data_IF_062408005097
#
_entry.id   IF_062408005097
#
_cell.length_a   1.000
_cell.length_b   1.000
_cell.length_c   1.000
_cell.angle_alpha   90.00
_cell.angle_beta   90.00
_cell.angle_gamma   90.00
#
_symmetry.space_group_name_H-M   'P 1'
#
loop_
_entity.id
_entity.type
_entity.pdbx_description
1 polymer ?
#
# COMPACT_ATOMS: atom_id res chain seq x y z
N UNK A 1 -3.58 8.74 -2.40
CA UNK A 1 -2.77 7.63 -2.58
C UNK A 1 -1.31 7.27 -1.66
N UNK A 2 -1.48 7.39 -0.51
CA UNK A 2 -0.31 7.06 0.41
C UNK A 2 0.09 5.82 0.81
N UNK A 3 -1.08 4.89 1.04
CA UNK A 3 -0.53 3.59 1.11
C UNK A 3 0.11 2.57 0.42
N UNK A 4 1.59 1.99 0.35
CA UNK A 4 1.70 1.36 -0.32
C UNK A 4 1.02 0.33 -0.91
N UNK A 5 0.59 -0.66 -0.28
CA UNK A 5 -0.20 -1.82 -0.94
C UNK A 5 -1.99 -0.85 -1.84
N UNK A 6 -2.32 -0.25 -1.18
CA UNK A 6 -3.43 0.40 -2.25
C UNK A 6 -2.79 1.11 -3.61
N UNK A 7 -1.39 1.36 -4.02
CA UNK A 7 -1.02 1.61 -4.94
C UNK A 7 -0.78 0.51 -5.71
N UNK A 8 -0.02 -0.23 -5.54
CA UNK A 8 -0.13 -1.79 -5.98
C UNK A 8 -0.84 -2.29 -6.55
N UNK A 9 -2.37 -2.19 -5.69
CA UNK A 9 -3.79 -2.85 -5.98
C UNK A 9 -4.35 -1.93 -7.10
N UNK A 10 -3.95 -0.85 -7.56
CA UNK A 10 -4.09 -0.31 -9.09
C UNK A 10 -3.69 -0.94 -10.24
N UNK A 11 -2.49 -1.67 -10.11
CA UNK A 11 -1.97 -2.27 -11.31
C UNK A 11 -2.92 -3.88 -11.32
N UNK A 12 -3.65 -4.48 -10.58
CA UNK A 12 -4.47 -5.40 -10.49
C UNK A 12 -4.90 -5.77 -11.78
N UNK A 13 -5.63 -4.69 -12.83
CA UNK A 13 -6.00 -4.62 -13.98
C UNK A 13 -5.14 -4.75 -15.21
N UNK A 14 -3.87 -4.98 -14.54
CA UNK A 14 -2.92 -4.72 -15.88
C UNK A 14 -2.22 -6.19 -16.22
N UNK A 15 -2.60 -6.65 -14.99
CA UNK A 15 -1.93 -8.91 -15.08
C UNK A 15 -2.79 -9.57 -16.25
N UNK A 16 -3.51 -8.84 -16.48
CA UNK A 16 -4.21 -9.86 -18.10
C UNK A 16 -3.08 -9.03 -19.03
N UNK A 17 -2.82 -7.85 -19.19
CA UNK A 17 -2.08 -7.67 -20.47
C UNK A 17 -0.83 -9.07 -20.75
N UNK A 18 -0.88 -9.66 -22.01
CA UNK A 18 -0.15 -10.80 -22.63
C UNK A 18 1.29 -10.62 -22.88
N UNK A 19 1.88 -9.98 -22.09
CA UNK A 19 2.90 -9.44 -22.46
C UNK A 19 3.89 -9.44 -20.72
N UNK A 20 5.22 -10.38 -20.32
CA UNK A 20 5.74 -10.04 -19.53
C UNK A 20 6.33 -8.83 -19.19
N UNK A 21 6.16 -7.64 -18.22
CA UNK A 21 6.64 -6.58 -17.80
C UNK A 21 7.96 -6.87 -17.31
N UNK A 22 9.07 -6.27 -17.52
CA UNK A 22 10.64 -6.43 -17.35
C UNK A 22 10.31 -5.84 -15.68
N UNK A 23 9.79 -4.89 -15.13
CA UNK A 23 9.89 -4.01 -14.18
C UNK A 23 8.07 -4.25 -13.37
N UNK A 24 9.01 -4.77 -11.73
CA UNK A 24 7.89 -5.18 -11.10
C UNK A 24 6.63 -4.18 -10.47
N UNK A 25 5.17 -3.80 -10.20
CA UNK A 25 4.53 -3.41 -9.92
C UNK A 25 4.94 -2.81 -8.49
N UNK A 26 5.44 -4.13 -7.88
CA UNK A 26 5.23 -3.63 -6.52
C UNK A 26 7.03 -3.01 -6.21
N UNK A 27 7.96 -2.54 -7.04
CA UNK A 27 8.44 -1.69 -7.27
C UNK A 27 8.44 -0.17 -7.95
N UNK A 28 7.17 -0.68 -8.98
CA UNK A 28 6.93 1.15 -9.29
C UNK A 28 6.17 1.38 -7.88
N UNK A 29 5.37 0.37 -6.82
CA UNK A 29 4.42 0.69 -5.73
C UNK A 29 5.04 1.69 -5.04
N UNK A 30 6.15 1.11 -4.61
CA UNK A 30 7.20 1.24 -3.57
C UNK A 30 8.13 3.07 -4.06
N UNK A 31 7.83 2.74 -5.17
CA UNK A 31 8.79 4.27 -5.51
C UNK A 31 7.40 5.06 -5.71
N UNK A 32 6.28 5.06 -5.35
CA UNK A 32 5.18 6.33 -4.80
C UNK A 32 4.51 6.39 -5.91
N UNK A 33 4.66 5.71 -7.37
CA UNK A 33 3.54 5.64 -8.44
C UNK A 33 2.32 4.47 -8.33
N UNK A 34 1.20 4.93 -8.51
CA UNK A 34 -0.01 3.93 -9.07
C UNK A 34 -0.53 3.94 -10.42
N UNK A 35 -1.09 3.17 -11.17
CA UNK A 35 -1.16 2.98 -12.24
C UNK A 35 -2.45 3.98 -12.45
N UNK A 36 -2.67 4.62 -13.64
CA UNK A 36 -3.74 5.35 -14.24
C UNK A 36 -5.02 4.84 -14.87
N UNK A 37 -6.02 5.69 -14.97
CA UNK A 37 -7.03 4.72 -15.98
C UNK A 37 -6.59 4.65 -17.41
N UNK A 38 -5.31 5.14 -17.64
CA UNK A 38 -4.32 5.33 -18.91
C UNK A 38 -3.47 3.83 -18.95
N UNK A 39 -3.63 3.35 -20.08
CA UNK A 39 -2.78 1.97 -20.20
C UNK A 39 -1.17 2.44 -20.10
N UNK A 40 -0.88 1.59 -19.29
CA UNK A 40 0.58 1.61 -18.82
C UNK A 40 1.43 3.08 -18.23
N UNK A 41 0.13 3.80 -18.28
CA UNK A 41 0.45 5.09 -17.90
C UNK A 41 0.76 5.32 -16.10
N UNK A 42 1.51 5.27 -15.18
CA UNK A 42 1.60 5.24 -13.51
C UNK A 42 1.94 6.47 -13.23
N UNK A 43 1.19 7.00 -12.05
CA UNK A 43 1.54 8.70 -11.73
C UNK A 43 1.90 8.83 -9.89
N UNK A 44 3.38 8.93 -9.93
CA UNK A 44 4.03 9.57 -8.44
C UNK A 44 2.58 10.24 -7.62
N UNK A 45 2.37 9.91 -6.60
CA UNK A 45 1.19 10.29 -5.66
C UNK A 45 1.56 11.68 -4.92
N UNK A 46 3.06 11.83 -4.53
CA UNK A 46 3.21 12.93 -3.67
C UNK A 46 3.84 14.07 -4.75
N UNK A 47 4.43 13.99 -6.18
CA UNK A 47 4.55 15.01 -7.11
C UNK A 47 3.85 15.24 -7.78
N UNK A 48 2.99 14.07 -8.57
CA UNK A 48 2.72 13.81 -9.70
C UNK A 48 3.03 13.73 -10.88
N UNK A 49 4.30 13.35 -11.20
CA UNK A 49 5.36 13.04 -11.71
C UNK A 49 4.51 11.76 -12.90
N UNK A 50 4.68 11.60 -13.63
CA UNK A 50 4.07 10.38 -14.49
C UNK A 50 5.28 9.97 -15.45
N UNK A 51 4.75 8.29 -15.46
CA UNK A 51 5.72 7.30 -16.26
C UNK A 51 5.34 6.65 -16.91
N UNK A 52 6.03 6.15 -17.80
CA UNK A 52 4.85 5.05 -18.97
C UNK A 52 5.95 3.85 -18.56
N UNK A 53 5.50 2.56 -18.48
CA UNK A 53 5.94 1.37 -17.43
C UNK A 53 5.20 -0.21 -19.13
N UNK A 54 6.30 0.19 -20.31
CA UNK A 54 6.04 -0.78 -20.78
C UNK A 54 7.08 -2.25 -20.52
N UNK A 55 7.25 -2.80 -22.38
CA UNK A 55 8.13 -3.66 -22.56
C UNK A 55 9.61 -3.96 -21.75
N UNK A 56 10.38 -2.56 -22.03
CA UNK A 56 11.38 -2.52 -21.78
C UNK A 56 11.34 -2.12 -20.15
N UNK A 57 12.44 -2.63 -19.08
CA UNK A 57 12.63 -2.58 -18.03
C UNK A 57 13.12 -0.92 -17.65
N UNK A 58 12.29 -0.24 -16.65
CA UNK A 58 12.52 1.10 -16.45
C UNK A 58 13.03 1.73 -15.35
N UNK A 59 13.80 2.15 -15.12
CA UNK A 59 14.57 2.41 -13.47
C UNK A 59 13.73 3.04 -12.92
N UNK A 60 12.50 3.42 -12.21
CA UNK A 60 11.60 4.22 -11.86
C UNK A 60 12.04 5.30 -10.75
N UNK A 61 12.97 5.01 -10.17
CA UNK A 61 13.43 5.94 -9.06
C UNK A 61 13.99 7.20 -9.82
N UNK A 62 15.67 7.01 -10.90
CA UNK A 62 16.04 7.12 -11.53
C UNK A 62 15.27 7.92 -12.74
N UNK A 63 14.06 7.54 -12.99
CA UNK A 63 13.25 8.36 -14.00
C UNK A 63 12.29 9.06 -13.57
N UNK A 64 11.46 9.02 -11.62
CA UNK A 64 11.27 9.82 -11.04
C UNK A 64 12.09 11.16 -10.71
N UNK A 65 13.20 10.97 -10.16
CA UNK A 65 14.27 11.72 -10.43
C UNK A 65 14.61 12.88 -11.05
N UNK A 66 14.59 12.86 -12.27
CA UNK A 66 14.97 13.40 -13.96
C UNK A 66 13.45 13.83 -14.17
N UNK A 67 12.30 13.32 -13.83
CA UNK A 67 10.84 14.14 -14.02
C UNK A 67 10.60 15.52 -13.04
N UNK A 68 11.21 15.20 -11.53
CA UNK A 68 10.56 16.05 -10.81
C UNK A 68 11.50 15.87 -9.27
N UNK A 69 13.31 16.79 -9.52
CA UNK A 69 13.98 16.42 -8.69
C UNK A 69 14.09 16.89 -7.02
N UNK A 70 12.70 17.32 -6.98
CA UNK A 70 12.11 18.37 -5.62
C UNK A 70 11.08 17.46 -5.78
N UNK A 71 10.94 16.14 -5.70
CA UNK A 71 9.75 15.92 -5.19
C UNK A 71 10.00 14.99 -4.09
N UNK A 72 9.22 15.66 -2.54
CA UNK A 72 9.40 15.19 -1.00
C UNK A 72 9.64 13.83 -0.85
N UNK A 73 8.76 12.60 -1.51
CA UNK A 73 8.98 11.61 -1.38
C UNK A 73 10.12 11.14 -1.70
N UNK A 74 11.18 11.52 -2.68
CA UNK A 74 12.49 11.48 -3.17
C UNK A 74 13.56 12.15 -1.89
N UNK A 75 13.05 13.36 -1.43
CA UNK A 75 14.13 13.65 -0.43
C UNK A 75 14.12 13.61 0.63
N UNK A 76 12.81 13.72 1.23
CA UNK A 76 12.25 13.36 3.10
C UNK A 76 11.31 12.10 2.98
N UNK A 77 11.49 11.12 2.35
CA UNK A 77 9.83 10.13 2.37
C UNK A 77 9.57 9.79 3.82
N UNK A 78 10.63 10.07 4.95
CA UNK A 78 10.00 9.99 6.14
C UNK A 78 9.21 10.93 6.93
N UNK A 79 9.14 12.06 5.83
CA UNK A 79 8.19 13.39 5.84
C UNK A 79 7.10 13.68 5.08
N UNK A 80 6.49 12.29 4.72
CA UNK A 80 5.80 12.54 3.78
C UNK A 80 4.77 11.97 4.84
N UNK A 81 3.45 11.71 3.58
CA UNK A 81 2.23 10.84 4.54
C UNK A 81 2.33 8.89 3.87
N UNK A 82 3.48 8.92 3.34
CA UNK A 82 3.63 7.77 2.78
C UNK A 82 3.08 6.56 3.94
N UNK A 83 2.46 5.56 3.75
CA UNK A 83 2.22 4.12 4.17
C UNK A 83 3.07 3.09 3.67
N UNK A 84 4.10 2.54 4.35
CA UNK A 84 4.81 1.45 3.25
C UNK A 84 4.15 0.34 3.66
N UNK A 85 4.35 -0.48 2.78
CA UNK A 85 3.95 -2.34 3.36
C UNK A 85 4.67 -2.97 4.17
N UNK A 86 4.24 -3.77 4.88
CA UNK A 86 4.72 -4.39 6.07
C UNK A 86 4.74 -6.06 5.40
N UNK A 87 6.23 -6.60 5.56
CA UNK A 87 6.08 -8.15 5.17
C UNK A 87 5.47 -8.62 6.37
N UNK A 88 5.57 -10.29 6.56
CA UNK A 88 4.59 -10.76 6.84
C UNK A 88 5.40 -11.82 8.31
N UNK A 89 6.93 -11.30 8.67
CA UNK A 89 7.63 -11.60 9.84
C UNK A 89 7.20 -9.84 10.42
N UNK A 90 7.21 -8.70 9.66
CA UNK A 90 7.34 -7.46 10.58
C UNK A 90 6.08 -7.35 11.20
N UNK A 91 4.39 -8.02 10.77
CA UNK A 91 3.52 -7.93 10.93
C UNK A 91 3.27 -8.81 12.17
N UNK A 92 4.21 -9.75 12.65
CA UNK A 92 4.27 -10.40 13.48
C UNK A 92 4.46 -9.63 15.35
N UNK A 93 5.05 -8.09 14.83
CA UNK A 93 5.29 -7.13 16.02
C UNK A 93 4.29 -6.27 15.94
N UNK A 94 3.64 -6.27 17.04
CA UNK A 94 1.79 -5.69 17.23
C UNK A 94 2.58 -3.94 16.97
N UNK A 95 3.61 -3.55 16.92
CA UNK A 95 3.70 -1.85 16.59
C UNK A 95 3.79 -2.25 15.28
N UNK A 96 4.26 -3.03 14.62
CA UNK A 96 3.96 -3.25 12.83
C UNK A 96 2.35 -3.35 12.30
N UNK A 97 1.45 -3.90 13.16
CA UNK A 97 0.42 -4.23 12.62
C UNK A 97 -0.15 -2.84 13.38
N UNK A 98 0.05 -2.29 14.61
CA UNK A 98 -0.96 -0.93 14.56
C UNK A 98 -0.51 0.30 13.51
N UNK A 99 0.33 0.14 13.14
CA UNK A 99 0.57 0.92 12.13
C UNK A 99 0.43 1.07 10.24
N UNK A 100 -0.72 -0.35 10.69
CA UNK A 100 -1.75 -0.47 9.17
C UNK A 100 -2.76 0.11 9.58
N UNK A 101 -3.58 0.47 10.28
CA UNK A 101 -4.41 1.22 11.01
C UNK A 101 -4.74 2.68 10.32
N UNK A 102 -3.73 3.18 9.29
CA UNK A 102 -4.14 4.60 9.00
C UNK A 102 -5.66 4.24 7.84
N UNK A 103 -6.19 5.45 8.36
CA UNK A 103 -7.51 6.07 8.37
C UNK A 103 -8.52 4.91 8.57
N UNK A 104 -8.41 3.86 9.47
CA UNK A 104 -9.39 2.77 9.44
C UNK A 104 -10.77 3.19 9.73
N UNK A 105 -11.76 2.79 9.11
CA UNK A 105 -12.95 3.92 9.13
C UNK A 105 -13.82 2.96 10.07
N UNK A 106 -14.15 2.42 11.43
CA UNK A 106 -14.95 1.64 12.01
C UNK A 106 -14.55 2.26 13.78
N UNK A 107 -15.46 3.63 14.04
CA UNK A 107 -14.96 4.42 15.05
C UNK A 107 -15.01 3.87 16.34
N UNK A 108 -16.04 2.81 16.75
CA UNK A 108 -16.28 1.86 18.06
C UNK A 108 -15.59 0.71 18.14
N UNK A 109 -14.69 0.09 17.00
CA UNK A 109 -13.54 -0.63 17.52
C UNK A 109 -12.22 -0.29 17.11
N UNK A 110 -11.47 -0.40 18.13
CA UNK A 110 -10.24 0.15 18.51
C UNK A 110 -9.18 -0.38 18.24
N UNK A 111 -8.28 0.22 16.95
CA UNK A 111 -7.04 -0.23 16.04
C UNK A 111 -6.19 -1.00 17.15
N UNK A 112 -5.83 -0.42 18.23
CA UNK A 112 -4.93 -0.97 19.71
C UNK A 112 -5.51 -2.26 19.32
N UNK A 113 -6.49 -2.27 20.10
CA UNK A 113 -7.30 -3.49 20.41
C UNK A 113 -6.77 -4.84 19.54
N UNK A 114 -7.56 -4.44 18.07
CA UNK A 114 -7.22 -5.46 16.88
C UNK A 114 -6.03 -5.61 17.13
N UNK A 115 -4.28 -4.60 16.59
CA UNK A 115 -3.10 -4.82 16.77
C UNK A 115 -3.02 -5.81 17.68
N UNK A 116 -3.52 -5.61 18.96
CA UNK A 116 -2.74 -6.23 20.09
C UNK A 116 -3.85 -7.80 20.10
N UNK A 117 -4.54 -7.66 19.24
CA UNK A 117 -5.76 -9.33 19.08
C UNK A 117 -4.86 -9.62 18.20
N UNK A 118 -3.82 -9.78 17.41
CA UNK A 118 -3.11 -10.30 16.25
C UNK A 118 -3.29 -9.72 14.55
N UNK A 119 -4.24 -8.40 14.90
CA UNK A 119 -4.68 -8.32 13.21
C UNK A 119 -4.25 -7.05 13.12
N UNK A 120 -3.32 -7.18 11.94
CA UNK A 120 -3.00 -5.98 11.01
C UNK A 120 -4.82 -5.20 9.63
N UNK A 121 -4.79 -4.31 9.81
CA UNK A 121 -5.56 -3.83 8.65
C UNK A 121 -5.45 -4.01 6.79
N UNK A 122 -6.58 -4.26 6.12
CA UNK A 122 -5.88 -4.96 4.98
C UNK A 122 -6.28 -3.97 3.52
N UNK A 123 -6.87 -3.14 4.60
CA UNK A 123 -7.07 -1.28 3.21
C UNK A 123 -8.18 -1.43 2.98
N UNK A 124 -9.17 -2.59 3.00
CA UNK A 124 -10.18 -2.71 2.49
C UNK A 124 -11.38 -3.42 3.09
N UNK A 125 -12.56 -2.28 3.29
CA UNK A 125 -13.34 -1.71 3.90
C UNK A 125 -13.08 -1.94 5.31
N UNK A 126 -13.58 -2.62 6.11
CA UNK A 126 -13.28 -3.13 7.71
C UNK A 126 -12.77 -4.39 7.70
N UNK A 127 -11.76 -4.86 6.65
CA UNK A 127 -11.15 -5.72 7.12
C UNK A 127 -9.90 -6.26 7.63
N UNK A 128 -9.76 -6.55 8.23
CA UNK A 128 -8.26 -7.10 9.33
C UNK A 128 -7.76 -8.71 8.51
N UNK A 129 -6.80 -8.77 8.82
CA UNK A 129 -6.19 -10.08 8.55
C UNK A 129 -5.61 -10.39 9.87
N UNK A 130 -5.55 -11.97 10.08
CA UNK A 130 -4.59 -12.44 11.40
C UNK A 130 -3.11 -12.32 10.82
N UNK A 131 -1.99 -12.05 11.62
CA UNK A 131 -0.87 -12.06 11.17
C UNK A 131 0.11 -13.39 11.42
N UNK A 132 -0.95 -14.47 11.86
CA UNK A 132 -0.58 -15.88 11.88
C UNK A 132 -1.19 -16.98 11.34
N UNK A 133 -2.75 -16.93 11.89
CA UNK A 133 -3.48 -18.10 11.11
C UNK A 133 -3.96 -17.79 9.68
N UNK A 134 -4.06 -15.91 8.75
CA UNK A 134 -4.40 -15.56 7.74
C UNK A 134 -5.66 -15.39 8.01
N UNK A 135 -6.31 -15.44 9.01
CA UNK A 135 -7.70 -15.46 9.14
C UNK A 135 -8.23 -14.18 8.66
N UNK A 136 -9.37 -13.64 7.87
CA UNK A 136 -9.73 -12.07 7.25
C UNK A 136 -11.41 -12.27 8.53
N UNK A 137 -11.31 -10.97 8.65
CA UNK A 137 -12.72 -10.56 9.73
C UNK A 137 -12.91 -9.25 9.64
N UNK A 138 -14.25 -8.69 9.19
CA UNK A 138 -14.60 -7.22 8.84
C UNK A 138 -16.24 -7.65 9.12
N UNK A 139 -16.84 -6.50 8.68
CA UNK A 139 -18.34 -6.38 9.49
C UNK A 139 -18.70 -5.89 10.21
N UNK A 140 -17.38 -5.31 11.21
CA UNK A 140 -17.35 -5.25 13.13
C UNK A 140 -18.79 -4.45 13.42
N UNK A 141 -19.79 -5.06 14.27
CA UNK A 141 -20.74 -4.20 14.63
C UNK A 141 -20.35 -3.72 16.37
N UNK A 142 -21.26 -3.19 16.59
CA UNK A 142 -21.30 -2.15 18.26
C UNK A 142 -21.43 -3.06 18.98
N UNK A 143 -20.14 -3.15 20.05
CA UNK A 143 -20.01 -4.62 20.73
C UNK A 143 -19.44 -5.32 20.29
N UNK A 144 -18.80 -6.00 19.50
CA UNK A 144 -17.71 -6.88 18.84
C UNK A 144 -16.62 -6.17 19.67
N UNK A 145 -16.10 -7.40 20.30
CA UNK A 145 -14.87 -7.25 20.85
C UNK A 145 -13.58 -8.09 19.72
N UNK A 146 -12.38 -7.61 19.50
CA UNK A 146 -11.29 -8.18 19.15
C UNK A 146 -10.87 -9.41 19.78
N UNK A 147 -10.56 -9.79 20.90
CA UNK A 147 -10.42 -11.19 21.27
C UNK A 147 -11.43 -12.41 21.61
N UNK A 148 -12.79 -11.94 21.11
CA UNK A 148 -14.02 -13.00 20.97
C UNK A 148 -14.79 -13.52 19.97
#
# INVERSE_FOLDING_TARGET
MNVEFNRLRTFEQWEHASWTMETSFEEVAKAGFYATERFLEAKCHFCGATVYIGEQAVDIESKHRQLNPSCAFLLHPDRTDNVRSFDAAELKREECRLATFVNWPVAHISPPALAKAGFYYTFNSDQVKCAWCEGVIGQWEVGDDPFT
#
